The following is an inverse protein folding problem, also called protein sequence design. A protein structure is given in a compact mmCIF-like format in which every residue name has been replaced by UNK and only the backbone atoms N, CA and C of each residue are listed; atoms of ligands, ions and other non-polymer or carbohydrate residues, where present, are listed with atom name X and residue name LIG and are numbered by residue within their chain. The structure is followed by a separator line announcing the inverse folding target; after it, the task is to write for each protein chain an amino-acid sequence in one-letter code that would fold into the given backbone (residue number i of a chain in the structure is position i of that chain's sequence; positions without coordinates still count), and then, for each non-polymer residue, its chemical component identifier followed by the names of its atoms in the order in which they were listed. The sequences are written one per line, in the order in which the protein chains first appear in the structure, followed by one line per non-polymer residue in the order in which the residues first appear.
data_IF_871913418053
#
_entry.id   IF_871913418053
#
_cell.length_a   1.000
_cell.length_b   1.000
_cell.length_c   1.000
_cell.angle_alpha   90.00
_cell.angle_beta   90.00
_cell.angle_gamma   90.00
#
_symmetry.space_group_name_H-M   'P 1'
#
loop_
_entity.id
_entity.type
_entity.pdbx_description
1 polymer ?
#
# COMPACT_ATOMS: atom_id res chain seq x y z
N UNK A 1 -28.30 21.86 1.76
CA UNK A 1 -27.86 21.85 3.05
C UNK A 1 -25.97 21.91 2.90
N UNK A 2 -25.29 22.86 3.44
CA UNK A 2 -24.06 23.23 3.49
C UNK A 2 -23.34 22.04 3.90
N UNK A 3 -22.46 21.84 3.04
CA UNK A 3 -21.20 20.32 3.35
C UNK A 3 -20.88 20.39 4.90
N UNK A 4 -21.36 19.43 5.64
CA UNK A 4 -20.42 19.43 7.13
C UNK A 4 -19.27 19.65 6.89
N UNK A 5 -18.41 20.59 7.55
CA UNK A 5 -17.28 20.90 7.37
C UNK A 5 -16.24 19.96 7.60
N UNK A 6 -16.79 18.83 8.04
CA UNK A 6 -16.03 17.65 8.38
C UNK A 6 -15.39 16.54 7.03
N UNK A 7 -16.60 16.97 6.00
CA UNK A 7 -16.69 16.47 4.40
C UNK A 7 -15.48 17.39 3.66
N UNK A 8 -15.91 18.39 3.90
CA UNK A 8 -14.85 19.35 2.95
C UNK A 8 -13.33 18.69 3.33
N UNK A 9 -13.08 19.12 4.28
CA UNK A 9 -11.97 18.47 5.27
C UNK A 9 -11.44 17.02 4.12
N UNK A 10 -12.71 15.92 4.34
CA UNK A 10 -11.97 14.76 4.10
C UNK A 10 -11.65 14.86 2.49
N UNK A 11 -12.75 15.72 1.98
CA UNK A 11 -12.75 15.81 0.36
C UNK A 11 -10.70 16.41 -0.25
N UNK A 12 -10.46 17.07 1.21
CA UNK A 12 -9.18 18.00 0.63
C UNK A 12 -7.65 17.01 0.19
N UNK A 13 -8.13 15.95 1.71
CA UNK A 13 -7.59 15.01 1.99
C UNK A 13 -7.45 13.69 1.26
N UNK A 14 -8.38 13.31 0.37
CA UNK A 14 -8.28 12.26 -0.77
C UNK A 14 -7.71 13.00 -1.94
N UNK A 15 -8.00 14.25 -2.19
CA UNK A 15 -7.33 15.11 -3.32
C UNK A 15 -5.58 14.88 -3.60
N UNK A 16 -5.43 15.42 -2.14
CA UNK A 16 -4.08 15.54 -2.31
C UNK A 16 -3.38 14.37 -1.98
N UNK A 17 -3.68 13.10 -1.74
CA UNK A 17 -2.98 11.60 -1.56
C UNK A 17 -3.34 10.98 -2.54
N UNK A 18 -4.51 11.64 -3.53
CA UNK A 18 -4.50 10.84 -5.05
C UNK A 18 -3.40 11.84 -5.92
N UNK A 19 -3.22 12.87 -5.82
CA UNK A 19 -2.30 13.74 -6.12
C UNK A 19 -0.85 13.13 -6.18
N UNK A 20 -0.64 12.90 -4.69
CA UNK A 20 0.97 11.79 -4.14
C UNK A 20 1.10 11.01 -4.66
N UNK A 21 0.09 9.77 -4.83
CA UNK A 21 -0.18 8.52 -5.28
C UNK A 21 -0.10 8.11 -6.60
N UNK A 22 -0.54 9.37 -7.83
CA UNK A 22 -0.30 9.15 -8.99
C UNK A 22 1.51 8.45 -9.63
N UNK A 23 2.14 8.73 -8.90
CA UNK A 23 4.04 8.47 -9.24
C UNK A 23 3.86 7.04 -9.28
N UNK A 24 3.50 6.52 -7.98
CA UNK A 24 3.71 5.06 -7.34
C UNK A 24 2.45 4.39 -8.78
N UNK A 25 1.26 4.95 -8.90
CA UNK A 25 0.04 3.85 -9.42
C UNK A 25 0.77 4.07 -10.99
N UNK A 26 1.64 4.52 -11.29
CA UNK A 26 2.01 4.63 -12.53
C UNK A 26 3.12 3.91 -12.69
N UNK A 27 4.03 3.87 -12.03
CA UNK A 27 4.91 2.77 -11.64
C UNK A 27 4.41 1.23 -11.60
N UNK A 28 3.29 1.28 -11.00
CA UNK A 28 2.45 -0.42 -10.99
C UNK A 28 1.62 -0.43 -12.20
N UNK A 29 1.06 0.61 -13.03
CA UNK A 29 0.88 0.05 -13.93
C UNK A 29 2.08 -0.21 -15.30
N UNK A 30 2.99 0.56 -15.00
CA UNK A 30 4.24 0.01 -15.77
C UNK A 30 4.47 -1.59 -15.52
N UNK A 31 4.52 -2.18 -14.34
CA UNK A 31 4.66 -3.49 -14.08
C UNK A 31 3.87 -4.18 -14.64
N UNK A 32 2.67 -3.80 -14.31
CA UNK A 32 1.86 -4.56 -15.19
C UNK A 32 1.58 -4.62 -16.45
N UNK A 33 1.30 -3.77 -17.51
CA UNK A 33 2.27 -3.79 -19.04
C UNK A 33 3.38 -4.87 -19.03
N UNK A 34 4.16 -4.47 -18.88
CA UNK A 34 5.70 -5.05 -18.34
C UNK A 34 5.43 -6.62 -18.43
N UNK A 35 4.63 -7.36 -17.43
CA UNK A 35 4.70 -8.81 -16.89
C UNK A 35 4.17 -9.52 -18.43
N UNK A 36 2.72 -8.63 -19.26
CA UNK A 36 2.57 -9.11 -20.31
C UNK A 36 3.49 -9.56 -21.26
N UNK A 37 4.61 -8.72 -21.79
CA UNK A 37 5.99 -8.93 -22.41
C UNK A 37 7.25 -9.55 -21.89
N UNK A 38 7.74 -9.34 -20.49
CA UNK A 38 8.30 -9.93 -20.14
C UNK A 38 8.13 -10.53 -18.42
N UNK A 39 7.74 -10.96 -18.19
CA UNK A 39 7.39 -11.53 -17.03
C UNK A 39 8.26 -11.58 -15.99
N UNK A 40 9.84 -12.36 -15.86
CA UNK A 40 10.60 -11.77 -15.01
C UNK A 40 11.20 -10.23 -14.76
N UNK A 41 11.60 -9.52 -15.74
CA UNK A 41 11.72 -8.05 -15.71
C UNK A 41 10.33 -7.72 -15.13
N UNK A 42 9.18 -7.82 -15.26
CA UNK A 42 8.28 -7.51 -14.11
C UNK A 42 8.53 -7.60 -12.82
N UNK A 43 8.79 -9.17 -12.46
CA UNK A 43 8.81 -9.49 -11.05
C UNK A 43 10.09 -9.10 -10.26
N UNK A 44 11.43 -8.92 -11.12
CA UNK A 44 12.30 -8.00 -10.68
C UNK A 44 11.37 -6.38 -10.23
N UNK A 45 11.46 -5.75 -11.00
CA UNK A 45 10.61 -4.66 -10.81
C UNK A 45 9.42 -4.20 -9.71
N UNK A 46 8.80 -5.42 -9.49
CA UNK A 46 7.52 -5.54 -8.32
C UNK A 46 7.96 -5.93 -7.51
N UNK A 47 9.41 -6.74 -7.03
CA UNK A 47 10.06 -6.81 -5.91
C UNK A 47 10.68 -5.25 -5.01
N UNK A 48 11.35 -4.45 -6.00
CA UNK A 48 11.78 -3.27 -5.87
C UNK A 48 10.59 -2.30 -5.12
N UNK A 49 9.39 -2.59 -5.68
CA UNK A 49 7.98 -1.65 -5.46
C UNK A 49 7.87 -1.81 -3.61
N UNK A 50 8.01 -3.02 -3.96
CA UNK A 50 7.61 -3.45 -2.53
C UNK A 50 8.31 -3.70 -1.76
N UNK A 51 10.02 -3.78 -1.42
CA UNK A 51 11.20 -3.11 -0.65
C UNK A 51 11.03 -1.61 -0.47
N UNK A 52 10.82 -0.76 -1.40
CA UNK A 52 10.39 0.42 -1.38
C UNK A 52 9.35 0.78 -0.26
N UNK A 53 8.50 0.64 -1.16
CA UNK A 53 7.08 0.79 -0.09
C UNK A 53 6.84 0.49 1.44
N UNK A 54 7.54 -0.65 1.22
CA UNK A 54 7.14 -1.32 2.74
C UNK A 54 8.79 -1.09 3.69
N UNK A 55 9.43 -0.57 3.37
CA UNK A 55 10.46 0.06 4.00
C UNK A 55 9.78 0.62 5.31
N UNK A 56 10.94 0.83 6.17
CA UNK A 56 10.46 1.26 8.00
C UNK A 56 10.49 2.87 7.46
N UNK A 57 11.27 3.55 7.18
CA UNK A 57 10.71 4.86 6.18
C UNK A 57 9.72 5.38 6.03
N UNK A 58 9.13 4.25 5.01
CA UNK A 58 7.94 4.87 4.50
C UNK A 58 6.43 4.29 4.78
N UNK A 59 6.77 3.50 6.64
CA UNK A 59 5.44 3.30 6.69
C UNK A 59 5.52 4.01 7.46
N UNK A 60 6.09 4.92 8.49
CA UNK A 60 6.76 5.31 9.91
C UNK A 60 6.56 4.30 10.62
N UNK A 61 6.64 5.05 12.33
CA UNK A 61 7.30 4.46 13.12
C UNK A 61 6.28 3.66 14.04
N UNK A 62 5.25 4.04 14.24
CA UNK A 62 3.60 3.46 14.73
C UNK A 62 3.55 1.91 14.09
N UNK A 63 3.56 2.12 12.75
CA UNK A 63 2.96 1.06 11.99
C UNK A 63 4.25 -0.76 11.76
N UNK A 64 5.48 -0.40 12.32
CA UNK A 64 6.75 -1.06 12.75
C UNK A 64 6.03 -2.33 13.19
N UNK A 65 5.76 -1.57 14.74
CA UNK A 65 5.00 -2.53 15.94
C UNK A 65 4.13 -3.27 15.42
N UNK A 66 3.32 -2.75 15.12
CA UNK A 66 1.74 -3.43 14.63
C UNK A 66 2.23 -4.62 13.89
N UNK A 67 2.81 -3.97 12.42
CA UNK A 67 2.63 -4.95 11.34
C UNK A 67 3.90 -5.61 11.42
N UNK A 68 4.79 -5.66 12.14
CA UNK A 68 6.16 -6.63 12.18
C UNK A 68 6.10 -7.89 11.40
N UNK A 69 5.22 -8.66 12.26
CA UNK A 69 5.25 -10.23 11.30
C UNK A 69 4.53 -10.04 10.10
N UNK A 70 3.85 -9.24 9.85
CA UNK A 70 3.75 -9.53 8.05
C UNK A 70 4.74 -9.19 7.46
N UNK A 71 5.35 -7.89 7.86
CA UNK A 71 6.35 -7.38 7.23
C UNK A 71 7.79 -8.16 7.12
N UNK A 72 7.88 -9.13 7.75
CA UNK A 72 8.86 -10.33 8.60
C UNK A 72 8.74 -11.30 6.99
N UNK A 73 7.32 -11.91 7.21
CA UNK A 73 7.09 -12.62 6.16
C UNK A 73 7.03 -12.34 4.65
N UNK A 74 6.34 -10.77 4.48
CA UNK A 74 6.72 -10.72 3.78
C UNK A 74 8.37 -10.39 2.90
N UNK A 75 9.02 -9.50 3.81
CA UNK A 75 10.75 -9.40 3.32
C UNK A 75 11.11 -11.09 3.32
N UNK A 76 11.01 -11.96 3.90
CA UNK A 76 11.48 -13.54 3.39
C UNK A 76 10.89 -13.71 2.50
N UNK A 77 9.75 -13.52 2.41
CA UNK A 77 9.02 -14.29 0.57
C UNK A 77 10.07 -13.31 -0.77
N UNK A 78 10.18 -12.37 -0.92
CA UNK A 78 10.84 -11.71 -1.47
C UNK A 78 12.32 -11.91 -1.46
N UNK A 79 13.49 -12.24 -0.57
CA UNK A 79 14.46 -12.77 -0.11
C UNK A 79 15.06 -13.78 -1.09
N UNK A 80 14.01 -14.84 -0.90
CA UNK A 80 13.84 -16.10 -1.78
C UNK A 80 12.93 -15.94 -3.21
N UNK A 81 12.51 -14.83 -3.60
CA UNK A 81 12.15 -14.69 -4.85
C UNK A 81 10.70 -15.28 -5.16
N UNK A 82 9.77 -15.59 -3.62
CA UNK A 82 9.03 -16.54 -3.89
C UNK A 82 7.40 -15.42 -3.98
N UNK A 83 6.95 -15.09 -5.11
CA UNK A 83 5.56 -14.18 -5.76
C UNK A 83 4.49 -15.13 -5.02
N UNK A 84 4.42 -16.02 -4.69
CA UNK A 84 2.93 -17.06 -4.41
C UNK A 84 1.99 -16.42 -3.64
N UNK A 85 1.47 -18.06 -3.56
CA UNK A 85 0.23 -17.60 -2.18
C UNK A 85 0.44 -17.28 -0.98
N UNK A 86 1.10 -17.31 -0.34
CA UNK A 86 1.79 -17.13 0.90
C UNK A 86 2.22 -15.57 0.67
N UNK A 87 2.73 -15.33 0.19
CA UNK A 87 3.27 -14.06 -0.27
C UNK A 87 2.21 -12.82 -0.50
N UNK A 88 1.32 -13.91 -1.07
CA UNK A 88 -0.39 -12.89 -1.16
C UNK A 88 -0.94 -12.59 0.07
N UNK A 89 -1.21 -13.47 0.76
CA UNK A 89 -2.02 -13.74 2.10
C UNK A 89 -1.18 -12.46 3.15
N UNK A 90 0.19 -13.02 3.07
CA UNK A 90 0.81 -11.57 3.86
C UNK A 90 0.90 -10.27 3.44
N UNK A 91 0.51 -9.74 2.62
CA UNK A 91 0.12 -8.70 1.50
C UNK A 91 -1.23 -8.37 2.60
N UNK A 92 -1.91 -9.16 2.04
CA UNK A 92 -3.64 -8.90 2.63
C UNK A 92 -3.90 -8.66 3.91
N UNK A 93 -3.21 -9.38 4.27
CA UNK A 93 -3.28 -9.75 6.03
C UNK A 93 -2.64 -8.18 6.53
N UNK A 94 -1.47 -8.02 5.71
CA UNK A 94 -0.74 -6.28 6.04
C UNK A 94 -1.72 -5.12 6.06
N UNK A 95 -2.43 -5.19 4.62
CA UNK A 95 -3.68 -4.58 4.51
C UNK A 95 -4.67 -4.73 5.21
N UNK A 96 -5.28 -5.87 5.65
CA UNK A 96 -6.16 -5.98 6.77
C UNK A 96 -6.01 -5.32 7.60
N UNK A 97 -4.97 -5.30 8.71
CA UNK A 97 -4.29 -4.88 9.80
C UNK A 97 -4.03 -3.17 9.72
N UNK A 98 -3.44 -2.66 8.38
CA UNK A 98 -3.14 -1.37 8.23
C UNK A 98 -4.24 -0.49 8.26
N UNK A 99 -5.52 -1.39 7.84
CA UNK A 99 -6.60 -0.55 7.68
C UNK A 99 -7.54 0.14 8.90
N UNK A 100 -7.58 -1.51 10.01
CA UNK A 100 -7.90 -1.68 11.04
C UNK A 100 -7.56 -1.13 12.24
N UNK A 101 -6.04 -1.28 12.21
CA UNK A 101 -5.67 -0.96 13.21
C UNK A 101 -4.83 0.53 13.37
N UNK A 102 -4.35 1.08 12.28
CA UNK A 102 -3.95 2.38 11.69
C UNK A 102 -5.05 3.05 10.82
N UNK A 103 -5.12 3.37 10.07
CA UNK A 103 -6.18 4.06 9.02
C UNK A 103 -7.33 4.38 9.95
N UNK A 104 -7.59 3.51 10.42
CA UNK A 104 -9.55 3.26 11.11
C UNK A 104 -9.25 4.41 12.30
N UNK A 105 -8.35 3.83 13.23
CA UNK A 105 -8.25 4.96 14.36
C UNK A 105 -7.96 6.19 14.39
N UNK A 106 -7.03 6.32 13.47
CA UNK A 106 -6.59 7.53 12.67
C UNK A 106 -7.49 8.94 11.91
N UNK A 107 -8.21 8.29 11.33
CA UNK A 107 -9.22 9.03 10.75
C UNK A 107 -10.50 9.12 12.09
N UNK A 108 -10.43 8.38 12.92
CA UNK A 108 -11.47 8.78 13.88
C UNK A 108 -10.61 9.80 14.77
N UNK A 109 -9.84 9.77 15.35
CA UNK A 109 -8.81 10.66 16.00
C UNK A 109 -8.90 12.06 15.14
N UNK A 110 -8.81 12.25 14.19
CA UNK A 110 -8.76 13.29 12.96
C UNK A 110 -10.32 14.39 12.89
N UNK A 111 -11.09 13.64 12.91
CA UNK A 111 -12.44 13.43 13.29
C UNK A 111 -13.19 14.46 13.95
N UNK A 112 -12.83 13.35 15.42
CA UNK A 112 -13.11 13.89 16.42
C UNK A 112 -12.80 14.32 17.35
N UNK A 113 -10.98 14.31 17.14
CA UNK A 113 -10.88 15.13 18.35
C UNK A 113 -9.52 15.97 18.12
N UNK A 114 -9.21 16.32 16.69
CA UNK A 114 -8.82 16.86 16.23
C UNK A 114 -7.14 16.79 16.66
N UNK A 115 -6.48 15.57 17.23
CA UNK A 115 -5.44 14.86 17.35
C UNK A 115 -4.30 14.82 16.38
N UNK A 116 -4.81 14.62 15.43
CA UNK A 116 -3.87 14.05 14.83
C UNK A 116 -3.62 14.83 13.21
N UNK A 117 -1.99 15.41 12.95
CA UNK A 117 -2.44 16.22 11.94
C UNK A 117 -2.55 15.78 10.79
N UNK A 118 -2.94 16.67 10.07
CA UNK A 118 -3.66 16.29 8.75
C UNK A 118 -3.01 15.64 7.68
N UNK A 119 -1.13 16.05 7.91
CA UNK A 119 -0.11 15.57 7.10
C UNK A 119 0.08 14.31 7.87
N UNK A 120 0.18 13.66 8.55
CA UNK A 120 0.13 12.50 9.43
C UNK A 120 -0.97 11.28 8.68
N UNK A 121 -2.37 11.69 8.67
CA UNK A 121 -3.31 11.49 8.08
C UNK A 121 -3.42 11.17 6.59
N UNK A 122 -2.65 12.19 5.56
CA UNK A 122 -2.09 11.95 4.21
C UNK A 122 -1.34 11.18 4.18
N UNK A 123 -0.11 10.66 4.70
CA UNK A 123 1.10 9.97 4.70
C UNK A 123 0.48 8.33 5.28
N UNK A 124 -0.58 8.59 6.22
CA UNK A 124 -1.19 6.88 6.42
C UNK A 124 -2.35 6.55 5.21
N UNK A 125 -2.68 7.56 4.65
CA UNK A 125 -4.10 6.93 3.63
C UNK A 125 -2.86 6.51 2.37
N UNK A 126 -2.35 7.89 2.26
CA UNK A 126 -0.95 7.30 0.83
C UNK A 126 -0.74 5.69 1.05
N UNK A 127 -0.07 5.54 2.45
CA UNK A 127 0.48 4.13 2.55
C UNK A 127 -0.55 2.89 2.28
N UNK A 128 -2.21 2.97 2.71
CA UNK A 128 -3.06 2.51 2.59
C UNK A 128 -3.13 2.19 1.04
N UNK A 129 -2.98 3.10 0.23
CA UNK A 129 -3.48 2.88 -1.18
C UNK A 129 -1.91 2.11 -2.12
N UNK A 130 -0.68 2.51 -1.32
CA UNK A 130 0.11 1.57 -2.27
C UNK A 130 -0.11 0.75 -1.85
N UNK A 131 -0.12 -0.08 -0.51
CA UNK A 131 -0.35 -1.45 -0.27
C UNK A 131 -1.62 -2.09 -1.36
N UNK A 132 -2.50 -1.44 -1.31
CA UNK A 132 -3.50 -2.40 -2.13
C UNK A 132 -3.64 -2.37 -3.59
N UNK A 133 -2.38 -1.19 -4.36
CA UNK A 133 -1.91 -1.01 -5.62
C UNK A 133 -1.53 -2.08 -6.00
N UNK A 134 0.11 -2.52 -4.37
CA UNK A 134 1.07 -3.51 -4.62
C UNK A 134 -0.08 -4.95 -4.91
N UNK A 135 -0.68 -5.42 -4.12
CA UNK A 135 -1.97 -6.31 -4.14
C UNK A 135 -2.38 -6.51 -5.58
N UNK A 136 -2.83 -5.42 -6.25
CA UNK A 136 -3.80 -4.77 -7.27
C UNK A 136 -2.55 -5.69 -8.51
N UNK A 137 -1.40 -5.04 -8.76
CA UNK A 137 -0.22 -5.84 -9.24
C UNK A 137 0.11 -6.89 -9.32
N UNK A 138 0.62 -7.51 -8.26
CA UNK A 138 0.97 -9.13 -7.82
C UNK A 138 -0.52 -9.94 -8.25
N UNK A 139 -1.90 -9.77 -8.30
CA UNK A 139 -3.18 -10.41 -8.44
C UNK A 139 -2.66 -10.49 -10.12
N UNK A 140 -2.27 -8.97 -10.78
CA UNK A 140 -2.16 -9.33 -11.79
C UNK A 140 -1.70 -9.87 -12.83
N UNK A 141 -0.03 -10.06 -12.09
CA UNK A 141 1.26 -10.64 -12.86
C UNK A 141 0.70 -12.18 -12.39
N UNK A 142 -0.04 -12.65 -11.53
CA UNK A 142 -0.23 -13.97 -11.49
C UNK A 142 -0.84 -14.51 -12.08
N UNK A 143 -2.35 -13.81 -12.88
CA UNK A 143 -3.06 -14.34 -13.99
C UNK A 143 -2.21 -14.16 -15.53
N UNK A 144 -0.99 -13.44 -15.52
CA UNK A 144 -0.91 -13.61 -16.48
C UNK A 144 0.65 -14.38 -16.97
N UNK A 145 1.15 -14.93 -15.66
CA UNK A 145 2.40 -15.98 -15.53
C UNK A 145 2.08 -16.89 -16.83
N UNK A 146 3.18 -16.81 -17.73
CA UNK A 146 3.50 -17.93 -18.44
C UNK A 146 3.20 -19.15 -17.44
N UNK A 147 3.07 -20.44 -18.23
CA UNK A 147 1.83 -21.14 -17.68
C UNK A 147 3.42 -22.45 -18.53
N UNK A 148 4.27 -22.81 -17.61
CA UNK A 148 5.04 -23.89 -18.34
C UNK A 148 4.39 -25.29 -18.49
#
# INVERSE_FOLDING_TARGET
MPVPKEFARLGGLFDTASIQSKPFLKQCSKTKFLAVSDYYRASDQYIELVRETLSAKNLGQQTQETCHNCLSNIKNALEIGQLNTHFMDALEELRTMYLEDILKPALKGYIQEDTIGISVLETIYLNALKIDSLIETIQFMNKVQPRD
#
